data_IF_857747296349
#
_entry.id   IF_857747296349
#
_cell.length_a   1.000
_cell.length_b   1.000
_cell.length_c   1.000
_cell.angle_alpha   90.00
_cell.angle_beta   90.00
_cell.angle_gamma   90.00
#
_symmetry.space_group_name_H-M   'P 1'
#
loop_
_entity.id
_entity.type
_entity.pdbx_description
1 polymer ?
#
# COMPACT_ATOMS: atom_id res chain seq x y z
N UNK A 1 100.47 55.64 26.53
CA UNK A 1 99.12 55.20 25.67
C UNK A 1 98.71 53.37 24.18
N UNK A 2 100.02 52.86 24.46
CA UNK A 2 99.79 51.76 23.92
C UNK A 2 99.25 51.02 24.59
N UNK A 3 99.80 50.23 25.46
CA UNK A 3 99.03 49.59 26.61
C UNK A 3 97.63 49.53 27.17
N UNK A 4 97.08 50.64 27.21
CA UNK A 4 95.64 50.68 27.41
C UNK A 4 94.99 49.93 26.05
N UNK A 5 95.31 51.19 24.94
CA UNK A 5 94.79 49.88 23.83
C UNK A 5 94.97 48.94 23.22
N UNK A 6 96.09 48.01 24.12
CA UNK A 6 96.06 46.42 24.06
C UNK A 6 95.00 46.17 24.89
N UNK A 7 95.27 46.15 26.13
CA UNK A 7 94.07 45.85 26.98
C UNK A 7 92.70 46.17 26.82
N UNK A 8 92.46 47.25 26.18
CA UNK A 8 90.93 46.94 25.14
C UNK A 8 90.56 46.48 24.19
N UNK A 9 91.52 46.04 23.23
CA UNK A 9 91.57 45.02 22.31
C UNK A 9 91.53 43.36 22.82
N UNK A 10 92.38 43.03 23.88
CA UNK A 10 92.01 41.91 24.80
C UNK A 10 90.91 42.12 25.22
N UNK A 11 89.96 43.00 26.07
CA UNK A 11 88.72 42.73 26.54
C UNK A 11 87.68 42.28 25.57
N UNK A 12 87.89 43.29 24.15
CA UNK A 12 87.20 42.75 23.32
C UNK A 12 86.81 41.67 22.44
N UNK A 13 87.98 41.19 22.53
CA UNK A 13 88.43 39.82 21.77
C UNK A 13 88.24 38.23 23.20
N UNK A 14 88.05 38.82 24.15
CA UNK A 14 87.74 37.73 24.70
C UNK A 14 85.75 38.07 25.20
N UNK A 15 85.08 39.29 24.97
CA UNK A 15 83.78 39.29 25.06
C UNK A 15 83.14 38.65 23.64
N UNK A 16 84.25 38.63 22.13
CA UNK A 16 83.48 38.19 21.48
C UNK A 16 83.92 36.44 21.39
N UNK A 17 84.63 36.20 22.12
CA UNK A 17 85.02 34.62 22.51
C UNK A 17 83.75 34.16 23.12
N UNK A 18 83.70 34.94 24.01
CA UNK A 18 82.84 34.50 25.18
C UNK A 18 81.13 34.14 24.10
N UNK A 19 80.92 36.00 23.34
CA UNK A 19 79.75 35.22 22.03
C UNK A 19 79.65 34.34 21.57
N UNK A 20 81.17 34.07 21.28
CA UNK A 20 80.90 32.77 20.03
C UNK A 20 80.88 31.73 20.56
N UNK A 21 80.88 31.63 21.60
CA UNK A 21 80.95 30.63 22.54
C UNK A 21 79.57 30.18 23.05
N UNK A 22 78.32 30.71 23.25
CA UNK A 22 77.17 30.87 23.25
C UNK A 22 76.45 30.66 22.03
N UNK A 23 76.72 30.53 20.57
CA UNK A 23 77.09 30.10 19.38
C UNK A 23 75.85 28.45 19.61
N UNK A 24 76.72 27.50 19.92
CA UNK A 24 75.92 26.58 19.90
C UNK A 24 74.75 26.23 20.90
N UNK A 25 74.40 27.12 22.24
CA UNK A 25 73.16 26.90 22.54
C UNK A 25 72.06 27.61 21.87
N UNK A 26 72.34 28.52 21.04
CA UNK A 26 71.31 29.27 20.30
C UNK A 26 71.07 28.14 19.02
N UNK A 27 71.84 27.37 18.48
CA UNK A 27 72.02 26.66 17.97
C UNK A 27 71.01 25.49 18.10
N UNK A 28 71.29 24.60 19.51
CA UNK A 28 70.57 23.50 20.01
C UNK A 28 69.35 24.28 20.64
N UNK A 29 68.87 25.45 21.18
CA UNK A 29 67.80 26.16 20.69
C UNK A 29 67.00 26.56 19.49
N UNK A 30 67.30 26.50 18.62
CA UNK A 30 66.77 26.54 17.13
C UNK A 30 66.33 25.51 17.09
N UNK A 31 67.03 24.22 17.08
CA UNK A 31 66.63 23.23 16.80
C UNK A 31 65.96 22.03 17.68
N UNK A 32 65.69 22.74 18.99
CA UNK A 32 64.72 22.26 19.55
C UNK A 32 63.38 23.27 18.99
N UNK A 33 63.05 24.23 18.67
CA UNK A 33 62.01 25.01 17.83
C UNK A 33 61.57 24.54 16.85
N UNK A 34 62.71 24.40 16.31
CA UNK A 34 62.25 23.21 15.22
C UNK A 34 61.51 21.87 15.21
N UNK A 35 62.57 20.85 16.24
CA UNK A 35 61.60 19.87 16.78
C UNK A 35 60.09 20.44 17.25
N UNK A 36 59.85 21.17 17.59
CA UNK A 36 58.58 21.41 18.11
C UNK A 36 57.34 22.26 17.14
N UNK A 37 58.19 22.81 16.26
CA UNK A 37 57.12 23.10 14.99
C UNK A 37 57.16 21.91 14.15
N UNK A 38 57.93 21.20 13.91
CA UNK A 38 57.25 19.45 13.06
C UNK A 38 56.32 18.43 14.09
N UNK A 39 56.71 18.44 15.48
CA UNK A 39 55.82 18.16 16.35
C UNK A 39 54.24 18.87 16.29
N UNK A 40 54.24 20.10 16.36
CA UNK A 40 52.70 20.43 16.44
C UNK A 40 51.97 20.33 14.99
N UNK A 41 53.00 20.55 13.56
CA UNK A 41 52.70 20.06 12.38
C UNK A 41 51.87 18.75 12.13
N UNK A 42 52.53 17.70 12.49
CA UNK A 42 51.54 16.58 12.87
C UNK A 42 50.60 16.49 13.54
N UNK A 43 50.48 16.99 14.76
CA UNK A 43 49.45 17.22 15.76
C UNK A 43 48.02 18.02 15.09
N UNK A 44 48.58 18.94 13.93
CA UNK A 44 47.83 19.76 13.22
C UNK A 44 46.71 19.01 12.50
N UNK A 45 47.96 17.55 11.38
CA UNK A 45 47.52 17.36 10.64
C UNK A 45 46.35 15.87 11.23
N UNK A 46 46.72 15.95 12.18
CA UNK A 46 46.05 14.57 13.67
C UNK A 46 44.51 15.12 13.79
N UNK A 47 44.97 16.53 14.40
CA UNK A 47 42.97 17.46 14.24
C UNK A 47 42.60 17.30 13.25
N UNK A 48 43.42 17.76 12.07
CA UNK A 48 42.29 18.00 10.73
C UNK A 48 41.67 16.43 10.07
N UNK A 49 42.76 14.96 10.27
CA UNK A 49 41.70 13.60 10.34
C UNK A 49 40.34 13.69 11.57
N UNK A 50 40.77 13.97 12.81
CA UNK A 50 39.92 14.00 13.38
C UNK A 50 38.25 14.55 13.01
N UNK A 51 38.53 15.58 12.33
CA UNK A 51 37.33 16.57 11.88
C UNK A 51 36.64 16.21 10.56
N UNK A 52 37.85 15.54 9.90
CA UNK A 52 37.13 14.91 8.43
C UNK A 52 36.03 13.41 9.07
N UNK A 53 36.64 12.90 9.78
CA UNK A 53 36.05 11.69 10.31
C UNK A 53 34.45 12.06 10.98
N UNK A 54 34.86 13.05 12.02
CA UNK A 54 33.33 13.75 12.48
C UNK A 54 32.71 14.13 11.90
N UNK A 55 32.91 14.71 10.34
CA UNK A 55 31.89 15.35 9.18
C UNK A 55 31.45 14.09 8.41
N UNK A 56 32.13 13.01 8.52
CA UNK A 56 31.68 11.19 8.00
C UNK A 56 30.72 11.43 8.72
N UNK A 57 30.92 11.11 9.97
CA UNK A 57 29.82 10.92 11.10
C UNK A 57 28.58 11.80 10.97
N UNK A 58 28.52 12.66 11.33
CA UNK A 58 27.33 13.70 11.04
C UNK A 58 26.33 13.79 9.55
N UNK A 59 27.13 13.13 9.09
CA UNK A 59 26.93 13.12 7.38
C UNK A 59 25.79 12.12 7.66
N UNK A 60 26.48 10.84 8.51
CA UNK A 60 25.90 9.62 8.36
C UNK A 60 24.37 9.40 9.58
N UNK A 61 25.19 10.14 10.93
CA UNK A 61 23.44 10.66 11.30
C UNK A 61 22.47 11.22 10.71
N UNK A 62 22.86 12.19 10.09
CA UNK A 62 21.79 12.78 9.16
C UNK A 62 20.80 12.00 8.74
N UNK A 63 21.78 11.47 7.27
CA UNK A 63 21.05 10.28 6.33
C UNK A 63 20.18 9.10 7.52
N UNK A 64 20.64 8.77 8.91
CA UNK A 64 19.80 7.79 9.10
C UNK A 64 18.80 8.86 9.97
N UNK A 65 18.54 9.67 10.51
CA UNK A 65 17.71 10.68 10.47
C UNK A 65 16.84 10.77 9.83
N UNK A 66 17.08 11.01 8.46
CA UNK A 66 16.86 11.40 7.27
C UNK A 66 15.67 9.90 6.68
N UNK A 67 16.36 9.13 7.01
CA UNK A 67 15.48 7.27 6.31
C UNK A 67 14.57 7.19 7.89
N UNK A 68 14.75 7.11 8.54
CA UNK A 68 14.06 7.05 9.89
C UNK A 68 12.77 7.95 10.19
N UNK A 69 12.75 9.34 9.60
CA UNK A 69 11.73 10.53 9.43
C UNK A 69 10.58 10.27 8.39
N UNK A 70 11.38 9.62 7.35
CA UNK A 70 10.68 8.88 6.04
C UNK A 70 9.79 7.64 6.32
N UNK A 71 10.46 7.05 6.81
CA UNK A 71 10.05 5.37 7.54
C UNK A 71 8.69 5.66 8.04
N UNK A 72 8.92 6.51 8.97
CA UNK A 72 8.06 6.88 10.38
C UNK A 72 6.75 7.74 9.50
N UNK A 73 7.03 8.30 8.61
CA UNK A 73 5.91 9.42 7.56
C UNK A 73 5.39 7.59 6.61
N UNK A 74 6.04 7.50 6.16
CA UNK A 74 5.23 6.36 5.53
C UNK A 74 4.65 5.61 6.72
N UNK A 75 4.52 4.45 7.58
CA UNK A 75 4.61 4.02 8.00
C UNK A 75 2.75 4.49 9.07
N UNK A 76 3.04 6.00 9.21
CA UNK A 76 1.70 6.84 9.65
C UNK A 76 0.89 6.78 8.75
N UNK A 77 1.13 7.00 7.61
CA UNK A 77 0.08 7.09 6.16
C UNK A 77 -0.37 6.09 6.15
N UNK A 78 0.44 4.92 6.04
CA UNK A 78 -0.56 3.55 5.51
C UNK A 78 -1.48 3.30 7.12
N UNK A 79 -1.09 3.55 8.07
CA UNK A 79 -1.62 3.17 9.55
C UNK A 79 -3.39 4.03 9.33
N UNK A 80 -2.69 5.72 8.83
CA UNK A 80 -4.23 6.28 8.53
C UNK A 80 -5.16 5.78 7.33
N UNK A 81 -4.55 5.45 6.40
CA UNK A 81 -5.43 4.77 5.71
C UNK A 81 -6.12 3.65 5.49
N UNK A 82 -5.50 2.76 6.34
CA UNK A 82 -6.01 1.62 7.03
C UNK A 82 -7.17 1.72 7.77
N UNK A 83 -7.14 2.66 8.78
CA UNK A 83 -8.05 3.41 9.27
C UNK A 83 -9.04 4.01 8.96
N UNK A 84 -8.99 5.06 7.32
CA UNK A 84 -10.14 5.68 7.05
C UNK A 84 -10.88 4.64 6.33
N UNK A 85 -10.30 3.42 5.70
CA UNK A 85 -11.05 2.36 4.93
C UNK A 85 -12.05 1.80 5.91
N UNK A 86 -11.52 1.33 6.77
CA UNK A 86 -12.27 0.69 8.12
C UNK A 86 -13.54 1.08 8.84
N UNK A 87 -13.52 2.92 8.57
CA UNK A 87 -14.40 3.76 8.75
C UNK A 87 -14.96 4.21 7.88
N UNK A 88 -15.23 3.91 6.26
CA UNK A 88 -15.91 4.13 5.53
C UNK A 88 -16.86 2.46 5.28
N UNK A 89 -15.87 1.39 5.42
CA UNK A 89 -16.41 0.34 5.44
C UNK A 89 -17.54 0.20 6.43
N UNK A 90 -17.06 0.22 7.96
CA UNK A 90 -18.26 0.43 8.88
C UNK A 90 -19.61 1.44 8.46
N UNK A 91 -19.04 3.01 7.83
CA UNK A 91 -20.37 3.59 8.55
C UNK A 91 -21.09 3.33 7.05
N UNK A 92 -20.56 2.46 5.78
CA UNK A 92 -21.37 1.69 4.43
C UNK A 92 -22.07 0.88 5.42
N UNK A 93 -21.70 0.00 6.08
CA UNK A 93 -22.70 -1.34 6.94
C UNK A 93 -23.79 -0.86 7.78
N UNK A 94 -23.22 0.73 8.25
CA UNK A 94 -24.20 0.77 9.00
C UNK A 94 -25.15 1.93 8.23
N UNK A 95 -25.57 2.22 7.41
CA UNK A 95 -26.34 2.91 5.78
C UNK A 95 -27.14 1.82 5.75
N UNK A 96 -26.28 0.66 5.11
CA UNK A 96 -26.94 -0.51 4.48
C UNK A 96 -27.85 -1.13 5.32
N UNK A 97 -27.57 -1.38 7.13
CA UNK A 97 -28.85 -1.45 8.09
C UNK A 97 -29.42 -0.78 8.29
N UNK A 98 -29.41 0.56 8.13
CA UNK A 98 -30.31 1.62 8.45
C UNK A 98 -31.47 1.29 6.87
N UNK A 99 -31.17 1.18 5.91
CA UNK A 99 -31.76 1.51 4.73
C UNK A 99 -32.76 -0.17 4.97
N UNK A 100 -32.22 -0.86 5.29
CA UNK A 100 -32.96 -1.77 5.76
C UNK A 100 -34.05 -1.92 6.65
N UNK A 101 -33.42 -1.88 7.58
CA UNK A 101 -34.62 -1.01 8.80
C UNK A 101 -35.77 -0.43 8.27
N UNK A 102 -35.57 1.02 7.71
CA UNK A 102 -36.50 1.71 7.00
C UNK A 102 -36.96 0.93 6.08
N UNK A 103 -36.41 0.54 5.38
CA UNK A 103 -37.55 -0.51 4.15
C UNK A 103 -38.86 -1.20 4.84
N UNK A 104 -37.89 -2.17 5.63
CA UNK A 104 -38.61 -3.33 6.81
C UNK A 104 -39.90 -2.22 7.21
N UNK A 105 -39.35 -1.53 7.99
CA UNK A 105 -40.89 -0.63 8.71
C UNK A 105 -41.70 0.23 7.85
N UNK A 106 -41.42 1.09 6.77
CA UNK A 106 -41.98 0.95 6.05
C UNK A 106 -42.80 -0.05 5.66
N UNK A 107 -42.50 -1.24 5.17
CA UNK A 107 -43.47 -2.52 4.48
C UNK A 107 -44.68 -2.73 5.32
N UNK A 108 -43.82 -2.66 6.42
CA UNK A 108 -44.36 -3.23 7.70
C UNK A 108 -46.11 -2.02 8.12
N UNK A 109 -45.63 -0.95 8.10
CA UNK A 109 -46.72 0.52 8.21
C UNK A 109 -47.86 -0.08 7.32
N UNK A 110 -46.87 -0.10 5.92
CA UNK A 110 -48.15 -0.32 4.51
C UNK A 110 -49.16 -1.44 4.71
N UNK A 111 -48.48 -2.77 5.77
CA UNK A 111 -49.27 -3.83 5.75
C UNK A 111 -50.90 -3.64 6.59
N UNK A 112 -50.66 -2.61 8.21
CA UNK A 112 -50.75 -2.57 8.90
C UNK A 112 -51.58 -1.49 8.96
N UNK A 113 -51.60 -0.42 7.77
CA UNK A 113 -52.41 0.73 7.14
C UNK A 113 -53.75 -0.13 6.36
N UNK A 114 -53.29 -0.87 5.76
CA UNK A 114 -54.12 -1.73 4.69
C UNK A 114 -54.96 -2.70 5.60
N UNK A 115 -54.37 -3.35 6.87
CA UNK A 115 -55.11 -4.30 7.28
C UNK A 115 -56.00 -3.41 8.33
N UNK A 116 -55.83 -1.96 8.60
CA UNK A 116 -57.00 -0.95 9.61
C UNK A 116 -58.16 -0.64 8.77
N UNK A 117 -57.67 -0.14 7.45
CA UNK A 117 -58.54 0.28 6.44
C UNK A 117 -59.77 -1.10 5.70
N UNK A 118 -59.63 -2.42 5.74
CA UNK A 118 -60.13 -3.36 5.85
C UNK A 118 -61.10 -3.61 7.19
N UNK A 119 -60.46 -3.63 8.77
CA UNK A 119 -61.25 -3.18 9.90
C UNK A 119 -62.15 -2.46 9.65
N UNK A 120 -62.08 -1.27 9.48
CA UNK A 120 -62.97 0.33 9.20
C UNK A 120 -64.06 -0.40 8.08
N UNK A 121 -63.67 -0.58 7.08
CA UNK A 121 -64.92 -1.23 6.34
C UNK A 121 -65.59 -1.89 6.60
N UNK A 122 -64.83 -3.24 7.22
CA UNK A 122 -66.27 -4.59 8.23
C UNK A 122 -67.01 -3.64 9.21
N UNK A 123 -66.24 -3.15 10.03
CA UNK A 123 -66.82 -2.08 10.99
C UNK A 123 -67.94 -1.24 10.08
N UNK A 124 -68.28 -0.61 9.24
CA UNK A 124 -69.07 0.27 8.86
C UNK A 124 -70.15 -0.44 8.16
N UNK A 125 -69.84 -1.68 7.41
CA UNK A 125 -70.41 -2.65 6.57
C UNK A 125 -71.58 -3.17 7.81
N UNK A 126 -71.28 -3.53 9.51
CA UNK A 126 -71.44 -4.46 10.23
C UNK A 126 -72.66 -3.24 11.06
N UNK A 127 -71.99 -2.08 10.86
CA UNK A 127 -73.00 -0.89 11.34
C UNK A 127 -74.26 -0.77 10.60
N UNK A 128 -74.14 -0.41 9.27
CA UNK A 128 -74.97 -0.37 8.31
C UNK A 128 -76.08 -1.55 8.21
N UNK A 129 -75.21 -3.15 8.42
CA UNK A 129 -76.03 -3.92 8.55
C UNK A 129 -77.55 -4.01 9.87
N UNK A 130 -76.54 -3.15 10.82
CA UNK A 130 -77.76 -3.25 12.51
C UNK A 130 -78.73 -1.93 12.05
N UNK A 131 -78.34 -1.13 11.38
CA UNK A 131 -79.08 0.13 11.14
C UNK A 131 -80.42 0.07 10.24
N UNK A 132 -79.99 -0.81 9.34
CA UNK A 132 -81.04 -1.30 8.38
C UNK A 132 -81.36 -2.46 7.87
N UNK A 133 -81.08 -3.20 8.14
CA UNK A 133 -81.55 -4.69 8.58
C UNK A 133 -81.12 -5.21 7.04
N UNK A 134 -80.00 -5.13 6.07
CA UNK A 134 -79.95 -5.46 4.79
C UNK A 134 -78.43 -5.20 4.71
N UNK A 135 -77.43 -5.83 3.39
CA UNK A 135 -76.76 -5.29 3.41
C UNK A 135 -76.04 -5.14 2.11
N UNK A 136 -75.14 -4.10 2.23
CA UNK A 136 -74.96 -3.45 0.35
C UNK A 136 -73.64 -3.52 -0.25
N UNK A 137 -73.65 -5.10 -0.38
CA UNK A 137 -72.16 -5.13 -0.99
C UNK A 137 -71.44 -4.55 -1.97
N UNK A 138 -72.90 -4.53 -3.53
CA UNK A 138 -72.68 -4.76 -4.67
C UNK A 138 -71.94 -2.87 -5.03
N UNK A 139 -72.69 -2.30 -4.74
CA UNK A 139 -72.58 -0.74 -5.27
C UNK A 139 -71.74 0.42 -4.68
N UNK A 140 -70.38 0.45 -4.34
CA UNK A 140 -70.11 0.81 -3.53
C UNK A 140 -68.39 0.54 -3.78
N UNK A 141 -68.26 -0.52 -4.63
CA UNK A 141 -66.86 -1.02 -4.79
C UNK A 141 -66.26 -0.28 -6.17
N UNK A 142 -65.98 0.50 -5.97
CA UNK A 142 -64.95 0.69 -7.27
C UNK A 142 -64.25 -0.17 -7.77
N UNK A 143 -63.92 -0.70 -8.45
CA UNK A 143 -62.96 -2.08 -9.38
C UNK A 143 -61.47 -1.73 -8.34
N UNK A 144 -61.46 -1.84 -6.97
CA UNK A 144 -60.05 -1.93 -6.16
C UNK A 144 -59.47 -2.75 -7.39
N UNK A 145 -58.27 -1.40 -7.46
CA UNK A 145 -57.01 -1.84 -8.39
C UNK A 145 -56.60 -3.65 -7.90
N UNK A 146 -56.41 -3.92 -8.58
CA UNK A 146 -55.98 -6.09 -8.03
C UNK A 146 -55.82 -6.21 -6.55
N UNK A 147 -57.11 -6.66 -6.25
CA UNK A 147 -57.19 -7.33 -4.99
C UNK A 147 -55.77 -8.85 -4.81
N UNK A 148 -55.04 -8.61 -6.06
CA UNK A 148 -54.14 -10.03 -6.38
C UNK A 148 -52.95 -10.44 -5.26
N UNK A 149 -53.17 -10.70 -4.17
CA UNK A 149 -52.20 -10.97 -3.16
C UNK A 149 -51.61 -11.63 -3.98
N UNK A 150 -50.09 -11.69 -3.71
CA UNK A 150 -48.46 -11.42 -4.46
C UNK A 150 -48.02 -10.56 -5.20
N UNK A 151 -48.10 -9.69 -5.30
CA UNK A 151 -47.20 -8.30 -5.48
C UNK A 151 -45.97 -8.84 -5.57
N UNK A 152 -45.54 -10.11 -6.16
CA UNK A 152 -43.99 -10.00 -6.48
C UNK A 152 -43.51 -8.64 -7.08
N UNK A 153 -42.90 -8.14 -6.45
CA UNK A 153 -41.68 -7.06 -7.03
C UNK A 153 -41.11 -7.54 -8.22
N UNK A 154 -41.74 -7.57 -9.41
CA UNK A 154 -40.69 -7.91 -10.50
C UNK A 154 -39.68 -6.36 -10.94
N UNK A 155 -39.86 -5.55 -10.35
CA UNK A 155 -39.23 -4.76 -9.83
C UNK A 155 -37.56 -4.64 -9.42
N UNK A 156 -38.00 -5.92 -8.47
CA UNK A 156 -36.86 -6.29 -7.66
C UNK A 156 -36.03 -7.27 -7.77
N UNK A 157 -36.96 -8.56 -8.99
CA UNK A 157 -36.44 -9.73 -9.38
C UNK A 157 -35.49 -8.83 -10.78
N UNK A 158 -36.26 -8.06 -12.04
CA UNK A 158 -35.21 -7.27 -12.62
C UNK A 158 -34.09 -7.29 -12.43
N UNK A 159 -33.90 -6.54 -11.23
CA UNK A 159 -32.31 -5.84 -10.58
C UNK A 159 -31.46 -7.33 -9.75
N UNK A 160 -32.22 -8.32 -9.64
CA UNK A 160 -31.25 -9.42 -9.47
C UNK A 160 -30.55 -9.88 -11.06
N UNK A 161 -30.37 -8.93 -11.72
CA UNK A 161 -29.26 -9.16 -12.91
C UNK A 161 -27.99 -9.55 -12.84
N UNK A 162 -28.06 -10.93 -13.39
CA UNK A 162 -26.52 -11.72 -13.18
C UNK A 162 -25.79 -11.41 -11.80
N UNK A 163 -25.09 -11.77 -11.54
CA UNK A 163 -23.69 -11.94 -10.43
C UNK A 163 -22.96 -11.91 -12.01
N UNK A 164 -21.86 -11.07 -12.37
CA UNK A 164 -21.04 -11.20 -12.95
C UNK A 164 -20.56 -12.20 -13.56
N UNK A 165 -20.83 -12.92 -14.49
CA UNK A 165 -20.16 -14.51 -15.13
C UNK A 165 -19.33 -13.89 -15.76
N UNK A 166 -19.10 -12.47 -15.73
CA UNK A 166 -18.19 -11.98 -16.89
C UNK A 166 -16.68 -11.53 -15.99
N UNK A 167 -16.65 -12.33 -14.93
CA UNK A 167 -15.39 -12.21 -13.85
C UNK A 167 -14.34 -13.07 -14.20
N UNK A 168 -13.82 -12.87 -15.37
CA UNK A 168 -13.18 -14.10 -15.62
C UNK A 168 -12.12 -14.66 -14.93
N UNK A 169 -11.58 -13.35 -13.83
CA UNK A 169 -10.30 -13.45 -12.78
C UNK A 169 -11.18 -14.41 -11.91
N UNK A 170 -11.60 -14.91 -11.04
CA UNK A 170 -12.42 -15.96 -10.64
C UNK A 170 -12.69 -17.47 -10.77
N UNK A 171 -12.75 -17.16 -12.43
CA UNK A 171 -12.59 -18.79 -12.65
C UNK A 171 -11.48 -19.01 -13.46
N UNK A 172 -10.39 -18.19 -13.68
CA UNK A 172 -9.09 -18.26 -13.64
C UNK A 172 -8.36 -19.05 -12.24
N UNK A 173 -8.66 -18.47 -11.37
CA UNK A 173 -8.33 -18.48 -9.76
C UNK A 173 -8.68 -20.06 -9.60
N UNK A 174 -9.98 -20.78 -10.00
CA UNK A 174 -10.47 -22.45 -10.06
C UNK A 174 -9.56 -23.01 -10.67
N UNK A 175 -9.37 -22.25 -11.88
CA UNK A 175 -8.65 -23.92 -13.64
C UNK A 175 -7.28 -23.54 -12.96
N UNK A 176 -6.62 -22.86 -12.19
CA UNK A 176 -4.85 -22.96 -11.69
C UNK A 176 -4.56 -23.66 -10.47
N UNK A 177 -5.50 -23.30 -9.76
CA UNK A 177 -5.56 -23.69 -8.08
C UNK A 177 -5.32 -25.80 -7.79
N UNK A 178 -5.41 -26.33 -9.40
CA UNK A 178 -5.60 -27.79 -9.79
C UNK A 178 -4.02 -28.25 -10.33
N UNK A 179 -3.01 -27.78 -9.70
CA UNK A 179 -2.10 -27.91 -10.83
C UNK A 179 -0.35 -27.76 -10.21
N UNK A 180 -0.26 -28.04 -8.73
CA UNK A 180 0.83 -28.21 -8.10
C UNK A 180 0.55 -28.82 -6.75
N UNK A 181 0.95 -29.90 -5.94
CA UNK A 181 1.93 -31.12 -6.48
C UNK A 181 1.90 -32.15 -5.90
N UNK A 182 1.89 -33.29 -7.03
CA UNK A 182 1.42 -34.76 -6.37
C UNK A 182 2.59 -35.40 -8.08
N UNK A 183 3.99 -34.81 -8.01
CA UNK A 183 5.00 -36.17 -8.06
C UNK A 183 4.25 -37.37 -7.76
N UNK A 184 4.44 -38.88 -8.33
CA UNK A 184 4.14 -40.12 -7.64
C UNK A 184 2.62 -40.67 -8.29
N UNK A 185 2.13 -40.80 -9.11
CA UNK A 185 1.49 -42.28 -9.35
C UNK A 185 0.77 -42.12 -10.63
N UNK A 186 1.48 -42.68 -11.77
CA UNK A 186 0.39 -43.23 -12.88
C UNK A 186 -0.46 -44.64 -12.52
N UNK A 187 -1.53 -44.74 -12.54
CA UNK A 187 -1.90 -46.27 -13.75
C UNK A 187 -2.78 -45.59 -14.42
N UNK A 188 -2.49 -45.65 -15.62
CA UNK A 188 -2.23 -47.14 -16.54
C UNK A 188 -3.69 -47.33 -17.02
N UNK A 189 -3.82 -46.48 -18.38
CA UNK A 189 -4.79 -46.83 -19.52
C UNK A 189 -4.01 -48.19 -20.18
N UNK A 190 -4.73 -48.92 -20.29
CA UNK A 190 -4.45 -50.28 -21.50
C UNK A 190 -6.39 -50.71 -21.17
N UNK A 191 -6.15 -51.66 -22.92
CA UNK A 191 -7.96 -51.30 -23.17
C UNK A 191 -8.17 -52.26 -23.12
N UNK A 192 -9.55 -52.85 -23.15
CA UNK A 192 -10.51 -53.27 -24.38
C UNK A 192 -11.90 -53.32 -23.61
N UNK A 193 -12.88 -53.26 -24.90
CA UNK A 193 -14.23 -53.65 -25.15
C UNK A 193 -14.88 -54.40 -23.72
N UNK A 194 -16.33 -54.31 -23.11
CA UNK A 194 -17.27 -54.33 -24.45
C UNK A 194 -19.13 -54.01 -24.44
N UNK A 195 -19.57 -53.53 -25.50
CA UNK A 195 -21.50 -54.12 -24.86
C UNK A 195 -21.93 -53.11 -23.77
N UNK A 196 -22.86 -52.05 -24.07
CA UNK A 196 -24.16 -52.35 -23.94
C UNK A 196 -24.71 -51.45 -24.35
N UNK A 197 -25.90 -51.11 -24.99
CA UNK A 197 -27.20 -50.23 -25.90
C UNK A 197 -27.67 -49.20 -24.59
N UNK A 198 -27.98 -48.47 -25.09
CA UNK A 198 -29.53 -47.57 -24.77
C UNK A 198 -28.98 -45.94 -24.02
N UNK A 199 -29.58 -44.98 -24.38
CA UNK A 199 -30.79 -44.81 -25.20
C UNK A 199 -31.65 -43.05 -24.92
N UNK A 200 -30.95 -41.92 -25.22
CA UNK A 200 -32.21 -40.85 -25.47
C UNK A 200 -31.28 -39.57 -25.83
N UNK A 201 -31.90 -39.63 -27.27
CA UNK A 201 -30.90 -38.67 -28.25
C UNK A 201 -32.15 -37.25 -27.85
N UNK A 202 -31.77 -36.27 -27.00
CA UNK A 202 -32.42 -35.40 -27.06
C UNK A 202 -31.86 -33.94 -28.16
N UNK A 203 -32.03 -34.11 -29.18
CA UNK A 203 -32.01 -33.34 -30.30
C UNK A 203 -32.58 -31.77 -29.96
N UNK A 204 -31.60 -31.01 -30.12
CA UNK A 204 -31.93 -29.75 -30.10
C UNK A 204 -31.60 -28.78 -31.31
N UNK A 205 -32.45 -28.08 -31.94
CA UNK A 205 -32.45 -27.52 -32.98
C UNK A 205 -31.07 -26.50 -33.09
N UNK A 206 -30.24 -27.06 -34.20
CA UNK A 206 -29.80 -25.68 -34.93
C UNK A 206 -30.19 -25.16 -35.65
N UNK A 207 -30.21 -23.55 -35.72
CA UNK A 207 -30.36 -22.19 -36.52
C UNK A 207 -29.32 -22.56 -37.67
N UNK A 208 -29.93 -23.04 -39.34
CA UNK A 208 -28.97 -23.23 -40.30
C UNK A 208 -28.79 -21.76 -40.75
N UNK A 209 -27.35 -22.04 -41.64
CA UNK A 209 -26.30 -21.53 -41.93
C UNK A 209 -27.03 -21.28 -43.50
N UNK A 210 -26.62 -20.05 -44.34
CA UNK A 210 -27.09 -19.69 -45.41
C UNK A 210 -26.17 -18.86 -46.09
N UNK A 211 -25.51 -19.13 -47.30
CA UNK A 211 -23.91 -18.48 -47.71
C UNK A 211 -23.95 -17.60 -48.68
N UNK A 212 -22.81 -16.77 -48.61
CA UNK A 212 -22.61 -15.30 -49.53
C UNK A 212 -21.45 -15.14 -49.67
N UNK A 213 -20.66 -15.60 -50.62
CA UNK A 213 -19.34 -15.36 -51.10
C UNK A 213 -19.17 -13.98 -51.62
N UNK A 214 -18.19 -13.10 -51.67
CA UNK A 214 -17.86 -11.66 -51.86
C UNK A 214 -17.81 -11.15 -53.38
N UNK A 215 -17.50 -10.10 -53.55
CA UNK A 215 -16.80 -9.35 -54.48
C UNK A 215 -15.66 -8.49 -53.73
N UNK A 216 -14.37 -8.60 -54.52
CA UNK A 216 -12.92 -8.24 -54.07
C UNK A 216 -13.46 -6.36 -54.85
N UNK A 217 -12.15 -5.66 -54.40
CA UNK A 217 -11.35 -5.10 -55.29
C UNK A 217 -10.01 -3.86 -54.22
N UNK A 218 -9.06 -4.13 -55.08
CA UNK A 218 -7.91 -3.70 -55.13
C UNK A 218 -7.77 -2.12 -55.27
N UNK A 219 -6.31 -1.41 -55.02
CA UNK A 219 -5.37 -1.15 -55.75
C UNK A 219 -4.14 -0.45 -55.04
N UNK A 220 -3.14 -1.06 -54.62
CA UNK A 220 -1.82 -0.75 -55.06
C UNK A 220 -1.25 0.82 -54.33
N UNK A 221 -0.09 0.48 -53.21
CA UNK A 221 1.02 0.85 -53.82
C UNK A 221 1.64 2.09 -54.57
N UNK A 222 2.00 2.80 -53.65
CA UNK A 222 3.45 3.76 -54.09
C UNK A 222 3.91 4.35 -52.68
N UNK A 223 5.21 3.92 -52.02
CA UNK A 223 6.09 5.07 -51.41
C UNK A 223 7.00 5.82 -52.79
N UNK A 224 6.99 7.07 -52.28
CA UNK A 224 8.67 7.26 -51.98
C UNK A 224 8.89 8.47 -50.74
N UNK A 225 10.65 8.00 -50.36
CA UNK A 225 11.20 8.80 -50.05
C UNK A 225 11.34 10.47 -49.45
N UNK A 226 11.76 10.23 -48.33
CA UNK A 226 12.39 11.93 -47.54
C UNK A 226 13.29 12.46 -48.62
N UNK A 227 13.46 14.03 -48.01
CA UNK A 227 14.42 14.15 -47.15
C UNK A 227 14.10 15.52 -46.33
N UNK A 228 14.24 15.67 -45.08
CA UNK A 228 14.81 16.59 -44.70
C UNK A 228 14.54 17.93 -43.81
N UNK A 229 14.73 18.51 -42.84
CA UNK A 229 14.78 19.75 -42.72
C UNK A 229 13.26 20.31 -41.88
N UNK A 230 13.77 20.79 -40.52
CA UNK A 230 13.30 22.43 -39.83
C UNK A 230 12.27 22.59 -38.83
N UNK A 231 12.77 22.44 -37.74
CA UNK A 231 12.08 23.00 -36.50
C UNK A 231 10.92 23.34 -35.87
N UNK A 232 10.52 23.10 -34.67
CA UNK A 232 10.06 23.98 -33.89
C UNK A 232 8.28 22.64 -33.38
N UNK A 233 8.34 22.30 -31.96
CA UNK A 233 7.07 22.65 -31.62
C UNK A 233 7.29 21.36 -30.51
N UNK A 234 7.60 21.91 -29.08
CA UNK A 234 7.34 21.36 -28.04
C UNK A 234 6.15 20.34 -27.50
N UNK A 235 6.14 19.36 -27.17
CA UNK A 235 5.18 18.61 -26.97
C UNK A 235 5.51 17.65 -25.85
N UNK A 236 5.10 17.71 -24.51
CA UNK A 236 5.49 16.57 -23.13
C UNK A 236 5.42 15.52 -23.32
N UNK A 237 6.09 14.55 -23.79
CA UNK A 237 5.90 12.83 -23.77
C UNK A 237 5.69 12.63 -22.09
N UNK A 238 4.23 12.58 -22.03
CA UNK A 238 4.05 11.52 -20.69
C UNK A 238 4.67 10.14 -20.59
N UNK A 239 6.07 9.74 -19.88
CA UNK A 239 6.53 8.21 -20.07
C UNK A 239 5.85 7.74 -18.50
N UNK A 240 4.72 7.37 -18.84
CA UNK A 240 4.49 5.88 -17.42
C UNK A 240 5.39 5.35 -17.34
N UNK A 241 5.65 5.27 -15.77
CA UNK A 241 6.57 4.11 -14.80
C UNK A 241 6.16 3.17 -14.40
N UNK A 242 6.83 2.19 -14.84
CA UNK A 242 5.83 1.08 -14.48
C UNK A 242 7.10 -0.02 -13.34
N UNK A 243 6.82 -0.24 -11.82
CA UNK A 243 7.81 -0.48 -11.01
C UNK A 243 6.88 -1.77 -10.44
N UNK A 244 7.90 -2.75 -10.87
CA UNK A 244 7.26 -3.81 -10.24
C UNK A 244 7.66 -4.61 -8.50
N UNK A 245 6.48 -4.30 -7.87
CA UNK A 245 6.88 -4.56 -6.74
C UNK A 245 7.66 -6.03 -5.99
N UNK A 246 8.50 -6.54 -5.68
CA UNK A 246 9.14 -7.53 -5.58
C UNK A 246 8.46 -7.58 -3.87
N UNK A 247 7.83 -8.45 -3.68
CA UNK A 247 7.41 -8.80 -2.49
C UNK A 247 8.76 -9.94 -1.54
N UNK A 248 9.33 -8.99 -0.43
CA UNK A 248 10.56 -9.93 0.22
C UNK A 248 9.77 -10.51 1.36
N UNK A 249 9.94 -12.10 0.99
CA UNK A 249 9.59 -13.05 2.23
C UNK A 249 10.35 -14.07 2.61
N UNK A 250 11.28 -12.91 4.49
CA UNK A 250 11.56 -13.87 4.88
C UNK A 250 11.76 -13.08 6.52
N UNK A 251 11.17 -13.86 7.33
CA UNK A 251 11.37 -14.02 8.39
C UNK A 251 11.11 -15.85 9.14
N UNK A 252 11.73 -16.06 8.92
CA UNK A 252 12.08 -17.56 10.40
C UNK A 252 13.80 -18.19 10.04
N UNK A 253 14.24 -17.41 11.14
CA UNK A 253 15.11 -18.50 11.98
C UNK A 253 15.09 -18.38 13.81
N UNK A 254 14.35 -18.25 14.62
CA UNK A 254 14.48 -18.16 15.95
C UNK A 254 15.78 -19.59 16.01
N UNK A 255 16.92 -19.14 16.59
CA UNK A 255 17.43 -20.55 17.71
C UNK A 255 18.00 -19.33 18.68
N UNK A 256 17.88 -19.03 19.67
CA UNK A 256 18.59 -18.57 20.36
C UNK A 256 18.65 -19.56 21.59
N UNK A 257 20.23 -20.46 22.17
CA UNK A 257 20.07 -21.33 22.87
C UNK A 257 21.60 -21.17 23.85
N UNK A 258 21.29 -20.40 25.33
CA UNK A 258 22.20 -20.51 26.33
C UNK A 258 23.23 -20.11 26.29
N UNK A 259 23.60 -19.11 27.16
CA UNK A 259 24.29 -19.11 28.86
C UNK A 259 24.18 -18.20 29.95
N UNK A 260 23.49 -18.51 30.80
CA UNK A 260 24.09 -18.45 32.53
C UNK A 260 24.27 -17.22 32.62
N UNK A 261 22.97 -16.40 33.70
CA UNK A 261 23.12 -16.02 35.34
C UNK A 261 24.86 -15.35 35.75
N UNK A 262 24.41 -14.85 37.20
CA UNK A 262 22.88 -14.03 38.01
C UNK A 262 23.86 -12.47 38.09
N UNK A 263 23.04 -11.97 39.25
CA UNK A 263 22.92 -11.33 40.22
C UNK A 263 23.02 -9.74 40.29
N UNK A 264 22.26 -8.56 40.63
CA UNK A 264 21.45 -9.03 41.89
C UNK A 264 20.60 -7.52 42.47
N UNK A 265 19.94 -7.39 43.40
CA UNK A 265 19.44 -6.03 43.89
C UNK A 265 18.25 -5.38 42.95
N UNK A 266 16.64 -5.47 43.92
CA UNK A 266 16.92 -4.39 45.10
C UNK A 266 15.98 -3.55 44.67
N UNK A 267 15.01 -2.37 44.73
CA UNK A 267 13.82 -2.37 45.68
C UNK A 267 13.05 -1.26 45.39
N UNK A 268 11.84 -1.11 45.83
CA UNK A 268 10.88 0.12 46.01
C UNK A 268 9.96 0.72 44.66
N UNK A 269 9.06 0.05 45.35
CA UNK A 269 7.58 0.44 45.09
C UNK A 269 8.09 1.77 45.88
N UNK A 270 6.95 3.09 45.42
CA UNK A 270 6.10 3.97 46.98
C UNK A 270 4.92 4.95 45.75
N UNK A 271 4.17 5.16 45.50
CA UNK A 271 3.06 5.73 45.39
C UNK A 271 2.34 6.09 46.88
N UNK A 272 2.32 7.24 47.24
CA UNK A 272 0.87 7.53 47.73
C UNK A 272 0.06 8.88 47.37
N UNK A 273 -1.18 8.72 47.16
CA UNK A 273 -2.08 10.00 46.86
C UNK A 273 -2.53 10.17 48.24
N UNK A 274 -2.41 11.45 48.46
CA UNK A 274 -3.35 12.54 49.48
C UNK A 274 -3.01 13.37 49.11
#
# INVERSE_FOLDING_TARGET
>A
MLSAHWEKKKTSLTELQEQLQQLPGLIADLESLMANLTHLEASFEEVENHLLHLEDLCGQCELERHKYVQSQHLENYKKNKRKELEAFKAELDAKHTQKVLDMEHTQQTKLKERQKFFEEAFQQDMEQYLSTGYLQISERREPMGSMSSMEVNVDMLEQMDLMDISDQEALDVFLNSGGEDSTVLSPGLEPEQDSCQSGVTLQVPHPSEHPSQPPSSSFTHTNPSTPDLGEGGDCPVVQSDEEEVQVDTALATLHSDRKATPDISDDSDSNPDI
#
